data_IF_984485219565
#
_entry.id   IF_984485219565
#
_cell.length_a   1.000
_cell.length_b   1.000
_cell.length_c   1.000
_cell.angle_alpha   90.00
_cell.angle_beta   90.00
_cell.angle_gamma   90.00
#
_symmetry.space_group_name_H-M   'P 1'
#
loop_
_entity.id
_entity.type
_entity.pdbx_description
1 polymer ?
#
# COMPACT_ATOMS: atom_id res chain seq x y z
N UNK A 1 10.18 19.76 -11.45
CA UNK A 1 8.70 20.55 -12.34
C UNK A 1 8.69 21.43 -12.45
N UNK A 2 8.21 22.32 -13.65
CA UNK A 2 8.20 23.46 -13.71
C UNK A 2 6.92 23.76 -13.78
N UNK A 3 6.17 24.61 -12.66
CA UNK A 3 5.19 24.77 -12.49
C UNK A 3 4.23 26.01 -13.60
N UNK A 4 5.15 26.78 -13.68
CA UNK A 4 4.21 27.89 -14.66
C UNK A 4 4.63 27.25 -16.25
N UNK A 5 4.71 26.41 -16.95
CA UNK A 5 4.76 25.72 -17.59
C UNK A 5 3.63 24.96 -17.62
N UNK A 6 3.22 24.11 -16.80
CA UNK A 6 1.99 23.66 -16.63
C UNK A 6 0.82 24.34 -16.11
N UNK A 7 0.63 25.76 -15.77
CA UNK A 7 -0.23 25.95 -15.63
C UNK A 7 -0.38 26.98 -16.48
N UNK A 8 0.37 27.06 -18.06
CA UNK A 8 0.21 28.14 -18.88
C UNK A 8 -1.08 26.58 -19.88
N UNK A 9 -0.71 25.51 -19.85
CA UNK A 9 -1.20 24.31 -21.02
C UNK A 9 -1.77 23.38 -20.21
N UNK A 10 -2.57 23.33 -18.82
CA UNK A 10 -2.86 21.83 -18.32
C UNK A 10 -4.60 21.59 -18.47
N UNK A 11 -5.15 22.58 -19.24
CA UNK A 11 -6.59 22.63 -19.54
C UNK A 11 -6.58 22.02 -20.73
N UNK A 12 -5.70 21.68 -21.89
CA UNK A 12 -5.87 20.80 -23.39
C UNK A 12 -4.68 19.79 -23.23
N UNK A 13 -4.10 19.30 -22.26
CA UNK A 13 -3.41 18.26 -22.34
C UNK A 13 -4.11 16.96 -22.59
N UNK A 14 -3.35 16.55 -23.46
CA UNK A 14 -4.29 14.56 -23.74
C UNK A 14 -3.89 13.84 -22.81
N UNK A 15 -5.17 13.36 -22.73
CA UNK A 15 -5.24 11.98 -21.41
C UNK A 15 -4.67 10.75 -22.34
N UNK A 16 -4.29 10.74 -23.48
CA UNK A 16 -3.77 9.60 -24.44
C UNK A 16 -2.71 9.45 -24.74
N UNK A 17 -1.84 10.66 -24.63
CA UNK A 17 -0.39 11.05 -25.11
C UNK A 17 0.44 11.81 -24.50
N UNK A 18 1.58 11.80 -24.00
CA UNK A 18 2.52 13.06 -23.36
C UNK A 18 2.65 13.38 -24.36
N UNK A 19 2.66 15.18 -24.10
CA UNK A 19 3.51 16.01 -25.06
C UNK A 19 4.65 15.65 -25.11
N UNK A 20 5.26 15.72 -25.90
CA UNK A 20 6.53 16.10 -26.50
C UNK A 20 7.54 16.98 -25.76
N UNK A 21 7.40 18.53 -25.16
CA UNK A 21 8.07 19.11 -23.71
C UNK A 21 7.91 18.71 -22.78
N UNK A 22 6.51 17.54 -22.52
CA UNK A 22 6.58 17.93 -20.90
C UNK A 22 7.21 16.38 -20.61
N UNK A 23 7.81 16.28 -18.82
CA UNK A 23 8.22 15.31 -18.13
C UNK A 23 6.67 14.28 -17.81
N UNK A 24 6.78 12.96 -17.92
CA UNK A 24 5.76 12.21 -17.34
C UNK A 24 4.88 12.90 -16.11
N UNK A 25 6.05 13.19 -14.81
CA UNK A 25 5.53 13.63 -13.54
C UNK A 25 4.65 14.93 -14.00
N UNK A 26 5.51 16.37 -15.38
CA UNK A 26 4.43 17.40 -15.34
C UNK A 26 3.11 17.01 -16.24
N UNK A 27 3.17 15.97 -16.80
CA UNK A 27 1.87 15.50 -17.50
C UNK A 27 0.62 15.16 -16.92
N UNK A 28 1.43 14.62 -15.86
CA UNK A 28 0.73 13.58 -14.48
C UNK A 28 0.22 14.53 -13.66
N UNK A 29 0.53 15.48 -13.48
CA UNK A 29 0.16 17.01 -12.71
C UNK A 29 -0.92 17.43 -13.34
N UNK A 30 -0.40 17.88 -14.70
CA UNK A 30 -1.25 18.72 -15.48
C UNK A 30 -2.56 18.01 -15.46
N UNK A 31 -2.84 16.74 -15.54
CA UNK A 31 -4.20 15.89 -15.94
C UNK A 31 -5.02 15.78 -15.11
N UNK A 32 -4.19 16.05 -13.61
CA UNK A 32 -4.77 15.91 -11.95
C UNK A 32 -5.40 17.38 -12.05
N UNK A 33 -4.67 18.51 -12.25
CA UNK A 33 -5.00 19.62 -12.42
C UNK A 33 -6.76 19.97 -13.38
N UNK A 34 -6.33 19.82 -14.74
CA UNK A 34 -7.19 19.59 -15.73
C UNK A 34 -8.59 19.31 -15.33
N UNK A 35 -8.32 17.77 -14.12
CA UNK A 35 -9.64 16.85 -13.99
C UNK A 35 -10.10 17.55 -12.24
N UNK A 36 -9.32 18.57 -12.10
CA UNK A 36 -10.44 18.58 -11.01
C UNK A 36 -10.92 19.96 -11.32
N UNK A 37 -10.25 20.97 -12.08
CA UNK A 37 -11.50 22.13 -12.98
C UNK A 37 -12.56 20.99 -13.50
N UNK A 38 -12.62 20.55 -14.16
CA UNK A 38 -13.46 19.59 -15.14
C UNK A 38 -14.62 19.09 -14.25
N UNK A 39 -14.03 18.70 -13.44
CA UNK A 39 -14.76 17.51 -12.41
C UNK A 39 -16.08 18.42 -11.41
N UNK A 40 -17.24 18.40 -10.79
CA UNK A 40 -17.78 18.73 -9.57
C UNK A 40 -17.91 18.74 -8.51
N UNK A 41 -16.48 18.32 -7.97
CA UNK A 41 -16.17 18.34 -6.43
C UNK A 41 -16.94 19.57 -5.54
N UNK A 42 -17.12 18.97 -4.72
CA UNK A 42 -17.69 19.73 -3.74
C UNK A 42 -16.92 19.91 -2.53
N UNK A 43 -16.55 21.11 -2.02
CA UNK A 43 -15.41 21.03 -0.96
C UNK A 43 -15.42 21.87 0.12
N UNK A 44 -15.31 21.24 1.16
CA UNK A 44 -15.79 21.65 2.40
C UNK A 44 -14.61 22.17 3.27
N UNK A 45 -14.37 23.02 4.38
CA UNK A 45 -13.33 23.47 4.96
C UNK A 45 -13.37 22.57 6.35
N UNK A 46 -13.24 21.85 7.33
CA UNK A 46 -12.90 21.22 8.50
C UNK A 46 -12.62 21.88 9.73
N UNK A 47 -12.08 23.20 9.08
CA UNK A 47 -11.46 24.10 10.72
C UNK A 47 -11.37 25.28 9.93
N UNK A 48 -12.52 26.47 10.94
CA UNK A 48 -12.17 27.76 10.46
C UNK A 48 -11.11 28.41 10.20
N UNK A 49 -10.22 27.79 10.47
CA UNK A 49 -8.26 28.44 10.23
C UNK A 49 -8.17 29.31 9.13
N UNK A 50 -6.47 29.39 8.57
CA UNK A 50 -5.99 30.00 7.47
C UNK A 50 -6.28 29.06 6.16
N UNK A 51 -5.87 29.46 5.00
CA UNK A 51 -6.37 28.94 3.69
C UNK A 51 -5.26 27.36 3.79
N UNK A 52 -3.99 27.10 4.78
CA UNK A 52 -3.44 26.09 5.03
C UNK A 52 -4.40 25.58 6.20
N UNK A 53 -5.27 24.43 5.87
CA UNK A 53 -6.33 23.66 6.42
C UNK A 53 -6.48 22.54 6.42
N UNK A 54 -7.62 21.55 6.96
CA UNK A 54 -7.70 20.32 6.70
C UNK A 54 -9.37 20.59 6.09
N UNK A 55 -9.39 20.03 4.86
CA UNK A 55 -10.70 19.61 4.08
C UNK A 55 -11.23 18.67 3.56
N UNK A 56 -12.71 18.78 3.40
CA UNK A 56 -13.35 17.34 2.66
C UNK A 56 -14.06 17.77 1.59
N UNK A 57 -13.54 16.62 0.27
CA UNK A 57 -13.44 16.83 -0.89
C UNK A 57 -14.41 15.54 -1.23
N UNK A 58 -15.94 15.91 -1.56
CA UNK A 58 -16.72 14.71 -1.53
C UNK A 58 -16.99 15.01 -3.48
N UNK A 59 -16.87 13.57 -4.32
CA UNK A 59 -17.04 13.43 -5.27
C UNK A 59 -18.07 13.17 -5.75
N UNK A 60 -19.34 13.64 -6.53
CA UNK A 60 -20.89 13.39 -6.81
C UNK A 60 -20.75 11.86 -7.68
N UNK A 61 -19.64 11.41 -8.48
CA UNK A 61 -19.79 10.41 -9.04
C UNK A 61 -19.62 8.88 -8.56
N UNK A 62 -18.35 9.37 -7.58
CA UNK A 62 -18.32 7.85 -7.02
C UNK A 62 -18.91 7.44 -5.39
N UNK A 63 -19.68 9.11 -5.15
CA UNK A 63 -20.34 9.21 -3.55
C UNK A 63 -19.12 8.82 -2.45
N UNK A 64 -17.96 9.17 -2.76
CA UNK A 64 -16.71 9.62 -1.68
C UNK A 64 -16.61 10.35 -1.12
N UNK A 65 -16.23 10.50 0.14
CA UNK A 65 -15.27 11.72 0.54
C UNK A 65 -13.93 11.18 1.06
N UNK A 66 -13.28 12.14 0.74
CA UNK A 66 -11.83 12.03 1.26
C UNK A 66 -11.55 13.29 2.17
N UNK A 67 -10.79 13.24 2.97
CA UNK A 67 -9.69 14.34 3.55
C UNK A 67 -8.84 14.58 3.15
N UNK A 68 -8.49 15.57 2.84
CA UNK A 68 -7.47 16.38 2.63
C UNK A 68 -6.51 17.47 3.84
N UNK A 69 -5.40 17.43 3.85
CA UNK A 69 -5.01 18.31 4.74
C UNK A 69 -3.86 18.89 4.00
N UNK A 70 -4.22 19.88 3.81
CA UNK A 70 -3.22 21.10 2.69
C UNK A 70 -2.13 22.04 3.84
N UNK A 71 -1.15 21.71 3.36
CA UNK A 71 -0.11 22.61 4.58
C UNK A 71 0.90 23.00 3.13
N UNK A 72 1.12 22.86 2.11
CA UNK A 72 2.32 23.93 1.15
C UNK A 72 1.73 24.08 0.15
N UNK A 73 1.96 25.06 -0.86
CA UNK A 73 1.75 24.95 -2.00
C UNK A 73 2.45 24.57 -3.20
N UNK A 74 3.71 24.03 -2.54
CA UNK A 74 4.67 23.44 -3.59
C UNK A 74 3.96 21.69 -3.45
N UNK A 75 3.08 21.47 -3.28
CA UNK A 75 2.74 20.20 -2.84
C UNK A 75 4.00 18.89 -1.43
N UNK A 76 4.63 19.74 -1.34
CA UNK A 76 5.79 19.31 -0.05
C UNK A 76 4.84 18.63 0.91
N UNK A 77 3.87 19.38 1.31
CA UNK A 77 3.46 18.75 2.58
C UNK A 77 2.18 18.31 2.92
N UNK A 78 1.24 18.30 1.29
CA UNK A 78 0.29 17.93 1.54
C UNK A 78 -0.25 16.69 1.75
N UNK A 79 -1.51 16.37 1.82
CA UNK A 79 -1.89 14.60 2.24
C UNK A 79 -3.36 14.78 1.86
N UNK A 80 -3.94 13.34 1.17
CA UNK A 80 -4.67 13.51 1.09
C UNK A 80 -5.02 11.75 1.03
N UNK A 81 -6.44 11.34 1.98
CA UNK A 81 -6.67 9.79 1.97
C UNK A 81 -6.84 8.86 1.06
N UNK A 82 -7.14 9.85 -0.59
CA UNK A 82 -7.61 8.57 -1.78
C UNK A 82 -6.34 8.14 -2.24
N UNK A 83 -6.58 7.07 -2.82
CA UNK A 83 -5.07 6.13 -3.23
C UNK A 83 -4.40 6.76 -4.44
N UNK A 84 -4.85 7.78 -5.34
CA UNK A 84 -3.95 8.03 -6.25
C UNK A 84 -2.96 9.02 -5.61
N UNK A 85 -3.46 9.68 -4.54
CA UNK A 85 -2.14 10.56 -3.87
C UNK A 85 -1.29 9.39 -2.97
N UNK A 86 -1.56 8.60 -2.65
CA UNK A 86 -0.90 7.48 -1.73
C UNK A 86 0.54 6.71 -2.37
N UNK A 87 -0.06 6.94 -4.24
CA UNK A 87 0.81 6.06 -5.45
C UNK A 87 1.34 6.79 -6.13
N UNK A 88 1.12 7.83 -6.48
CA UNK A 88 1.16 8.16 -7.54
C UNK A 88 2.98 9.24 -7.21
N UNK A 89 3.72 9.15 -6.36
CA UNK A 89 4.74 10.09 -5.85
C UNK A 89 4.52 11.22 -6.34
N UNK A 90 3.80 12.36 -6.69
CA UNK A 90 3.64 13.63 -7.52
C UNK A 90 3.36 14.46 -5.94
N UNK A 91 3.24 13.94 -4.91
CA UNK A 91 2.44 14.68 -3.97
C UNK A 91 1.42 15.85 -3.77
N UNK A 92 0.69 15.31 -5.30
CA UNK A 92 -0.80 16.04 -5.20
C UNK A 92 -1.90 14.99 -5.67
N UNK A 93 -2.95 15.26 -6.13
CA UNK A 93 -4.30 14.01 -6.55
C UNK A 93 -5.13 15.26 -6.89
N UNK A 94 -6.01 14.71 -7.94
CA UNK A 94 -7.17 15.81 -8.29
C UNK A 94 -8.03 16.13 -7.23
N UNK A 95 -8.10 15.47 -6.06
CA UNK A 95 -8.33 16.44 -4.94
C UNK A 95 -7.89 16.94 -4.18
N UNK A 96 -6.66 17.27 -3.99
CA UNK A 96 -5.63 18.52 -3.65
C UNK A 96 -5.77 19.74 -4.55
N UNK A 97 -5.88 19.44 -5.51
CA UNK A 97 -6.21 20.28 -7.20
C UNK A 97 -7.50 20.91 -6.47
N UNK A 98 -8.56 19.91 -6.34
CA UNK A 98 -9.85 20.52 -6.32
C UNK A 98 -9.74 21.62 -4.93
N UNK A 99 -9.09 21.28 -4.25
CA UNK A 99 -9.10 22.50 -3.18
C UNK A 99 -8.22 23.67 -3.53
N UNK A 100 -7.23 23.60 -4.06
CA UNK A 100 -6.45 24.43 -4.85
C UNK A 100 -7.34 25.39 -5.49
N UNK A 101 -8.25 25.18 -6.37
CA UNK A 101 -9.44 25.19 -6.78
C UNK A 101 -10.05 26.18 -6.43
N UNK A 102 -10.80 25.55 -5.70
CA UNK A 102 -11.89 25.90 -4.29
C UNK A 102 -11.07 27.51 -3.96
N UNK A 103 -9.98 27.22 -3.13
CA UNK A 103 -9.39 28.47 -2.47
C UNK A 103 -8.86 29.74 -3.48
N UNK A 104 -8.85 29.90 -4.65
CA UNK A 104 -8.47 30.67 -5.70
C UNK A 104 -9.97 31.29 -6.35
N UNK A 105 -10.74 30.21 -6.47
CA UNK A 105 -11.81 30.69 -7.19
C UNK A 105 -13.30 31.05 -6.22
N UNK A 106 -13.48 29.80 -5.10
CA UNK A 106 -14.09 30.37 -4.58
C UNK A 106 -14.20 31.25 -3.63
N UNK A 107 -13.01 30.68 -3.02
CA UNK A 107 -12.44 31.94 -1.27
C UNK A 107 -11.81 32.99 -2.01
N UNK A 108 -11.29 33.03 -3.41
CA UNK A 108 -10.89 34.28 -3.66
C UNK A 108 -9.47 34.72 -2.92
N UNK A 109 -8.96 33.39 -2.11
CA UNK A 109 -7.67 33.39 -0.95
C UNK A 109 -6.72 33.33 -1.64
N UNK A 110 -6.39 33.09 -3.34
CA UNK A 110 -5.06 32.22 -3.64
C UNK A 110 -3.96 32.94 -3.36
N UNK A 111 -3.94 34.43 -3.28
CA UNK A 111 -2.60 35.02 -2.80
C UNK A 111 -2.14 34.77 -1.14
N UNK A 112 -2.76 34.03 -0.31
CA UNK A 112 -2.36 33.73 0.99
C UNK A 112 -2.03 32.25 0.93
N UNK A 113 -1.76 31.58 -0.24
CA UNK A 113 -1.36 30.42 -0.55
C UNK A 113 0.46 30.95 -0.61
N UNK A 114 0.98 31.99 -0.86
CA UNK A 114 2.11 32.51 -0.79
C UNK A 114 2.89 32.74 0.33
N UNK A 115 2.08 32.82 1.41
CA UNK A 115 2.69 32.55 2.55
C UNK A 115 3.28 31.41 3.11
N UNK A 116 4.48 30.65 4.36
CA UNK A 116 4.69 29.63 4.28
C UNK A 116 3.54 29.36 5.49
N UNK A 117 3.47 27.86 5.40
CA UNK A 117 2.71 27.31 6.63
C UNK A 117 3.34 26.95 7.93
N UNK A 118 2.90 27.91 8.91
CA UNK A 118 3.84 28.07 10.50
C UNK A 118 3.11 27.08 10.82
N UNK A 119 3.21 25.72 11.50
CA UNK A 119 2.72 24.91 12.33
C UNK A 119 3.56 25.23 13.83
N UNK A 120 2.88 25.53 14.58
CA UNK A 120 3.20 25.52 16.36
C UNK A 120 4.40 24.18 17.09
N UNK A 121 3.68 22.88 16.55
CA UNK A 121 4.25 21.61 16.94
C UNK A 121 4.71 20.67 15.71
N UNK A 122 5.87 20.27 16.40
CA UNK A 122 6.41 19.18 15.68
C UNK A 122 5.82 18.00 15.11
N UNK A 123 5.90 17.28 14.09
CA UNK A 123 5.62 16.36 13.55
C UNK A 123 6.26 15.49 12.69
N UNK A 124 6.00 14.18 13.00
CA UNK A 124 6.52 13.34 12.44
C UNK A 124 5.72 12.54 11.35
N UNK A 125 5.79 12.58 10.14
CA UNK A 125 4.79 12.38 8.60
C UNK A 125 5.15 11.25 7.61
N UNK A 126 4.56 10.71 6.92
CA UNK A 126 4.88 9.54 5.89
C UNK A 126 5.25 10.93 4.68
N UNK A 127 6.29 11.16 3.61
CA UNK A 127 6.06 11.79 2.77
C UNK A 127 5.86 10.87 1.61
N UNK A 128 4.92 10.77 0.78
CA UNK A 128 4.30 10.03 -0.11
C UNK A 128 4.91 10.61 -1.72
N UNK A 129 6.06 11.64 -1.54
CA UNK A 129 6.53 11.89 -3.08
C UNK A 129 8.40 11.18 -3.35
N UNK A 130 7.86 10.68 -4.50
CA UNK A 130 9.27 9.57 -4.95
C UNK A 130 9.20 8.27 -4.01
N UNK A 131 10.37 8.06 -3.48
CA UNK A 131 10.45 7.28 -2.36
C UNK A 131 10.25 7.46 -1.11
N UNK A 132 8.84 6.68 -0.57
CA UNK A 132 7.89 6.97 0.78
C UNK A 132 8.93 6.96 2.03
N UNK A 133 9.18 8.38 2.41
CA UNK A 133 10.26 8.25 3.61
C UNK A 133 9.45 8.73 4.14
N UNK A 134 9.44 8.67 5.64
CA UNK A 134 9.44 9.34 6.76
C UNK A 134 10.07 10.44 7.26
N UNK A 135 9.34 11.37 7.22
CA UNK A 135 10.00 12.91 7.66
C UNK A 135 9.32 13.52 8.97
N UNK A 136 10.37 14.42 9.51
CA UNK A 136 10.05 15.17 10.53
C UNK A 136 9.77 16.76 10.14
N UNK A 137 8.96 17.35 10.66
CA UNK A 137 8.61 18.72 10.55
C UNK A 137 9.08 19.35 11.50
N UNK A 138 10.06 19.99 11.72
CA UNK A 138 10.00 21.07 12.78
C UNK A 138 8.90 22.10 13.28
N UNK A 139 8.41 22.14 14.36
CA UNK A 139 7.69 23.90 14.87
C UNK A 139 8.24 24.71 15.17
N UNK A 140 7.65 25.81 15.93
CA UNK A 140 7.66 26.99 15.97
C UNK A 140 8.12 26.74 17.82
N UNK A 141 7.44 25.75 18.49
CA UNK A 141 7.48 25.33 19.96
C UNK A 141 8.85 24.24 20.08
N UNK A 142 10.01 24.25 21.21
CA UNK A 142 10.82 23.61 21.02
C UNK A 142 11.75 23.75 20.03
N UNK A 143 11.94 24.56 19.60
CA UNK A 143 12.57 24.51 17.79
C UNK A 143 13.63 24.32 18.51
N UNK A 144 14.48 24.17 19.66
CA UNK A 144 16.43 23.82 19.28
C UNK A 144 16.26 22.11 19.77
N UNK A 145 15.22 22.09 20.36
CA UNK A 145 15.40 20.89 21.51
C UNK A 145 15.27 19.61 19.66
N UNK A 146 13.59 19.65 18.96
CA UNK A 146 13.96 19.07 18.11
C UNK A 146 14.22 19.26 17.23
N UNK A 147 15.42 20.46 16.99
CA UNK A 147 16.63 20.60 15.90
C UNK A 147 17.86 19.79 16.45
N UNK A 148 17.97 19.06 17.53
CA UNK A 148 18.89 18.27 18.32
C UNK A 148 18.58 17.00 17.97
N UNK A 149 17.04 16.57 18.15
CA UNK A 149 16.56 15.32 17.98
C UNK A 149 16.82 14.74 17.01
N UNK A 150 16.39 15.78 15.42
CA UNK A 150 16.18 15.72 14.33
C UNK A 150 17.81 15.36 14.11
N UNK A 151 18.73 15.87 14.27
CA UNK A 151 20.28 16.05 14.25
C UNK A 151 20.58 14.30 14.08
N UNK A 152 20.39 14.40 15.36
CA UNK A 152 20.06 12.46 15.89
C UNK A 152 19.64 11.26 15.21
N UNK A 153 18.76 11.51 14.79
CA UNK A 153 18.02 10.65 13.96
C UNK A 153 17.78 10.61 12.53
N UNK A 154 17.57 11.78 11.61
CA UNK A 154 17.24 12.48 10.89
C UNK A 154 18.25 12.85 10.03
N UNK A 155 18.47 12.18 8.87
CA UNK A 155 19.48 12.89 7.46
C UNK A 155 19.18 14.85 7.95
N UNK A 156 20.05 15.31 6.63
CA UNK A 156 20.10 16.89 6.25
C UNK A 156 18.54 17.27 5.70
N UNK A 157 17.99 16.03 4.66
CA UNK A 157 17.05 16.48 4.34
C UNK A 157 15.60 16.51 5.24
N UNK A 158 16.17 16.28 6.54
CA UNK A 158 15.08 15.70 7.44
C UNK A 158 14.61 14.46 7.81
N UNK A 159 15.22 13.24 6.83
CA UNK A 159 14.15 11.91 6.50
C UNK A 159 14.83 11.15 7.66
N UNK A 160 14.46 10.11 7.98
CA UNK A 160 14.60 9.18 8.78
C UNK A 160 15.39 7.99 8.47
N UNK A 161 16.69 8.24 8.94
CA UNK A 161 17.67 7.25 8.49
C UNK A 161 17.45 5.95 8.65
N UNK A 162 18.46 4.92 8.02
CA UNK A 162 17.47 3.62 7.66
C UNK A 162 17.55 2.60 9.05
N UNK A 163 19.05 3.29 9.56
CA UNK A 163 19.33 2.27 11.47
C UNK A 163 18.42 2.91 12.23
N UNK A 164 17.70 3.76 12.17
CA UNK A 164 16.94 4.26 12.87
C UNK A 164 15.31 3.87 12.83
N UNK A 165 14.98 2.74 11.80
CA UNK A 165 13.61 2.10 11.68
C UNK A 165 13.26 1.28 13.27
N UNK A 166 14.40 0.61 14.07
CA UNK A 166 14.44 0.23 15.13
C UNK A 166 14.01 0.87 16.11
N UNK A 167 14.18 1.86 16.34
CA UNK A 167 14.56 3.00 17.51
C UNK A 167 13.41 3.82 17.11
N UNK A 168 12.20 3.85 16.31
CA UNK A 168 11.14 5.22 16.05
C UNK A 168 10.45 5.05 17.31
N UNK A 169 10.30 4.10 18.36
CA UNK A 169 9.85 4.22 19.41
C UNK A 169 9.97 5.27 20.16
N UNK A 170 11.72 5.00 20.44
CA UNK A 170 12.22 6.01 21.56
C UNK A 170 11.98 7.06 20.76
N UNK A 171 12.73 6.97 19.42
CA UNK A 171 12.30 8.61 18.78
C UNK A 171 10.55 9.66 19.64
N UNK A 172 9.79 8.72 19.31
CA UNK A 172 8.36 9.58 19.19
C UNK A 172 8.36 9.53 21.14
N UNK A 173 8.86 8.88 21.98
CA UNK A 173 8.78 8.81 23.38
C UNK A 173 9.59 10.36 23.67
N UNK A 174 10.70 10.34 23.00
CA UNK A 174 11.51 11.97 23.20
C UNK A 174 11.05 13.13 22.51
N UNK A 175 10.24 12.41 21.44
CA UNK A 175 9.11 13.84 21.27
C UNK A 175 8.49 14.30 22.16
N UNK A 176 7.69 13.20 22.35
CA UNK A 176 6.43 13.25 23.90
C UNK A 176 7.17 14.12 24.51
N UNK A 177 8.50 13.78 25.14
CA UNK A 177 8.96 14.39 26.18
C UNK A 177 9.46 15.48 26.76
N UNK A 178 9.97 16.39 25.17
CA UNK A 178 10.27 17.40 24.20
C UNK A 178 8.99 18.54 25.04
N UNK A 179 7.90 18.19 23.96
CA UNK A 179 6.35 18.56 24.04
C UNK A 179 5.30 18.08 23.84
N UNK A 180 4.61 17.66 24.47
CA UNK A 180 2.85 17.47 24.65
C UNK A 180 2.36 17.12 23.28
N UNK A 181 2.40 18.59 22.57
CA UNK A 181 1.87 18.62 21.37
C UNK A 181 2.42 17.90 19.60
N UNK A 182 3.81 16.95 20.50
CA UNK A 182 3.99 16.23 19.48
C UNK A 182 3.76 15.54 18.53
N UNK A 183 3.28 15.22 17.45
CA UNK A 183 2.76 14.96 16.74
C UNK A 183 3.06 13.76 16.08
N UNK A 184 3.39 12.30 15.86
CA UNK A 184 3.51 11.00 15.30
C UNK A 184 2.17 10.55 14.23
N UNK A 185 2.05 10.86 12.83
CA UNK A 185 0.85 10.73 12.05
C UNK A 185 0.79 9.26 11.98
N UNK A 186 -0.24 8.32 11.98
CA UNK A 186 -0.49 7.05 11.99
C UNK A 186 0.79 6.47 10.47
N UNK A 187 0.58 7.28 9.82
CA UNK A 187 0.88 6.49 8.29
C UNK A 187 2.21 6.56 8.44
N UNK A 188 2.92 7.27 9.07
CA UNK A 188 4.22 7.11 9.31
C UNK A 188 4.58 5.60 10.35
N UNK A 189 3.71 5.72 11.54
CA UNK A 189 3.37 4.40 12.29
C UNK A 189 3.76 3.15 11.44
N UNK A 190 2.95 2.91 11.07
CA UNK A 190 2.72 2.04 9.70
C UNK A 190 2.97 1.36 8.69
N UNK A 191 3.93 2.97 8.02
CA UNK A 191 5.10 2.54 7.61
C UNK A 191 6.26 2.04 8.02
N UNK A 192 6.42 2.63 9.24
CA UNK A 192 8.03 2.26 10.19
C UNK A 192 7.59 0.62 10.41
N UNK A 193 6.25 0.11 10.79
CA UNK A 193 6.08 -1.51 11.35
C UNK A 193 6.17 -2.34 9.81
N UNK A 194 5.91 -1.98 8.79
CA UNK A 194 5.73 -2.50 7.47
C UNK A 194 7.03 -2.73 7.27
N UNK A 195 7.85 -1.37 7.15
CA UNK A 195 9.45 -1.92 7.04
C UNK A 195 10.13 -2.64 7.79
N UNK A 196 9.98 -2.69 9.05
CA UNK A 196 10.33 -3.54 10.00
C UNK A 196 10.20 -4.76 10.15
N UNK A 197 8.91 -5.04 9.50
CA UNK A 197 8.76 -6.54 8.97
C UNK A 197 9.01 -7.06 7.63
N UNK A 198 9.58 -6.54 6.85
CA UNK A 198 9.88 -6.81 5.63
C UNK A 198 11.17 -6.73 5.57
N UNK A 199 12.15 -6.01 6.65
CA UNK A 199 13.47 -6.67 6.65
C UNK A 199 13.35 -7.82 7.49
N UNK A 200 12.74 -7.71 8.40
CA UNK A 200 12.82 -9.05 9.63
C UNK A 200 12.71 -10.46 8.30
N UNK A 201 11.45 -10.29 7.87
CA UNK A 201 11.37 -11.52 6.48
C UNK A 201 12.25 -11.67 5.75
N UNK A 202 13.02 -10.40 5.47
CA UNK A 202 14.24 -10.86 3.81
C UNK A 202 15.43 -11.14 4.59
N UNK A 203 15.72 -10.63 5.77
CA UNK A 203 16.91 -11.25 6.65
C UNK A 203 16.46 -12.66 7.06
N UNK A 204 15.25 -13.23 7.63
CA UNK A 204 15.11 -14.61 7.95
C UNK A 204 14.90 -15.26 6.70
N UNK A 205 14.44 -15.47 5.60
CA UNK A 205 14.36 -15.78 3.91
C UNK A 205 16.08 -15.81 3.85
N UNK A 206 16.68 -14.88 3.46
CA UNK A 206 17.81 -14.89 2.98
C UNK A 206 18.86 -15.71 3.76
N UNK A 207 19.09 -15.85 5.81
CA UNK A 207 19.52 -16.52 6.50
C UNK A 207 19.70 -17.93 6.06
N UNK A 208 18.02 -18.22 6.18
CA UNK A 208 17.59 -19.56 6.72
C UNK A 208 17.77 -20.46 5.24
N UNK A 209 17.29 -19.85 4.06
CA UNK A 209 17.06 -20.48 2.42
C UNK A 209 18.14 -19.81 1.43
N UNK A 210 18.14 -18.43 1.77
CA UNK A 210 18.85 -17.65 0.41
C UNK A 210 20.86 -18.38 0.45
N UNK A 211 21.36 -18.37 1.80
CA UNK A 211 22.34 -19.04 1.70
C UNK A 211 22.42 -20.41 1.53
N UNK A 212 21.83 -21.02 1.95
CA UNK A 212 21.56 -22.21 1.83
C UNK A 212 20.65 -22.54 0.26
N UNK A 213 20.29 -22.05 -0.39
CA UNK A 213 19.81 -22.59 -1.67
C UNK A 213 20.44 -24.08 -2.37
N UNK A 214 21.52 -24.56 -2.35
CA UNK A 214 22.28 -25.81 -3.20
C UNK A 214 22.12 -26.62 -1.77
N UNK A 215 21.58 -26.38 -0.79
CA UNK A 215 22.05 -27.41 0.56
C UNK A 215 20.35 -28.19 1.29
N UNK A 216 19.78 -28.52 -0.60
CA UNK A 216 18.31 -29.26 -0.05
C UNK A 216 17.87 -28.50 1.18
N UNK A 217 17.53 -27.29 1.62
CA UNK A 217 16.73 -26.60 2.25
C UNK A 217 15.38 -26.34 2.17
N UNK A 218 14.86 -26.83 0.68
CA UNK A 218 13.45 -26.95 0.16
C UNK A 218 12.79 -28.51 0.55
N UNK A 219 14.14 -29.60 0.38
CA UNK A 219 13.15 -30.69 0.39
C UNK A 219 12.35 -30.94 1.51
N UNK A 220 12.36 -30.41 2.45
CA UNK A 220 11.21 -30.34 3.52
C UNK A 220 10.07 -29.53 3.15
N UNK A 221 10.19 -28.95 2.43
CA UNK A 221 9.44 -27.67 2.16
C UNK A 221 7.74 -27.91 1.33
N UNK A 222 8.12 -28.84 0.44
CA UNK A 222 7.56 -29.32 -1.23
C UNK A 222 7.72 -30.73 -1.43
N UNK A 223 6.88 -31.37 -1.63
CA UNK A 223 6.72 -32.97 -2.25
C UNK A 223 7.01 -32.54 -4.21
N UNK A 224 8.00 -32.38 -3.89
CA UNK A 224 8.55 -32.18 -5.63
C UNK A 224 10.19 -31.59 -5.19
N UNK A 225 10.70 -31.29 -6.83
CA UNK A 225 12.11 -31.45 -6.69
C UNK A 225 12.42 -30.05 -7.39
N UNK A 226 12.25 -29.00 -7.13
CA UNK A 226 12.51 -27.19 -7.68
C UNK A 226 14.13 -27.65 -7.87
N UNK A 227 13.74 -26.38 -9.36
CA UNK A 227 15.00 -26.32 -10.23
C UNK A 227 15.48 -24.87 -9.71
N UNK A 228 16.67 -24.36 -10.22
CA UNK A 228 17.65 -23.31 -9.05
C UNK A 228 17.19 -22.41 -9.07
N UNK A 229 16.39 -22.15 -10.55
CA UNK A 229 15.88 -21.05 -10.87
C UNK A 229 14.46 -20.28 -9.81
N UNK A 230 13.60 -21.50 -9.51
CA UNK A 230 12.97 -21.87 -8.84
C UNK A 230 12.67 -21.23 -7.07
N UNK A 231 13.96 -21.66 -6.69
CA UNK A 231 14.37 -21.99 -5.35
C UNK A 231 14.72 -20.08 -5.25
N UNK A 232 15.25 -19.80 -6.40
CA UNK A 232 15.46 -18.08 -6.36
C UNK A 232 14.32 -17.28 -6.25
N UNK A 233 13.27 -17.54 -7.34
CA UNK A 233 11.84 -17.31 -7.33
C UNK A 233 10.91 -17.16 -5.73
N UNK A 234 10.85 -18.53 -5.05
CA UNK A 234 10.60 -18.78 -3.88
C UNK A 234 11.43 -17.53 -2.78
N UNK A 235 12.49 -17.78 -2.53
CA UNK A 235 13.24 -17.06 -1.80
C UNK A 235 13.05 -15.47 -2.45
N UNK A 236 12.55 -14.74 -3.56
CA UNK A 236 12.33 -13.43 -3.66
C UNK A 236 10.93 -13.08 -3.62
N UNK A 237 9.93 -14.22 -3.51
CA UNK A 237 8.78 -14.17 -2.88
C UNK A 237 7.92 -13.75 -1.78
N UNK A 238 8.99 -14.84 -0.88
CA UNK A 238 8.67 -14.89 0.40
C UNK A 238 9.54 -13.78 1.13
N UNK A 239 10.71 -13.08 0.51
CA UNK A 239 11.44 -12.44 1.35
C UNK A 239 10.31 -10.81 0.90
N UNK A 240 10.04 -10.20 -0.20
CA UNK A 240 9.22 -9.35 -0.75
C UNK A 240 8.08 -9.27 -0.30
N UNK A 241 7.39 -10.26 0.27
CA UNK A 241 6.37 -10.77 0.46
C UNK A 241 4.66 -9.83 -0.41
N UNK A 242 4.99 -8.20 -1.45
CA UNK A 242 4.00 -8.18 -2.50
C UNK A 242 5.40 -8.06 -3.29
N UNK A 243 5.22 -9.58 -4.97
CA UNK A 243 5.63 -9.48 -5.68
C UNK A 243 4.99 -10.03 -6.76
N UNK A 244 5.21 -9.96 -7.96
CA UNK A 244 5.13 -10.55 -9.29
C UNK A 244 5.88 -11.72 -9.80
N UNK A 245 5.59 -12.87 -9.64
CA UNK A 245 6.29 -13.88 -10.51
C UNK A 245 5.83 -13.81 -12.19
N UNK A 246 6.83 -13.26 -12.96
CA UNK A 246 6.20 -13.35 -14.22
C UNK A 246 7.48 -14.01 -14.97
N UNK A 247 7.94 -15.07 -14.46
CA UNK A 247 8.64 -16.39 -15.27
C UNK A 247 7.87 -16.38 -16.60
N UNK A 248 8.17 -17.28 -17.66
CA UNK A 248 7.67 -17.64 -18.58
C UNK A 248 6.64 -18.76 -18.81
N UNK A 249 5.72 -18.55 -19.30
CA UNK A 249 4.80 -19.90 -19.74
C UNK A 249 5.45 -21.49 -19.43
N UNK A 250 5.24 -22.60 -18.41
CA UNK A 250 5.77 -23.44 -18.36
C UNK A 250 6.95 -23.84 -17.19
N UNK A 251 7.81 -22.03 -16.84
CA UNK A 251 8.21 -22.21 -16.27
C UNK A 251 7.67 -22.77 -14.30
N UNK A 252 6.94 -23.25 -14.29
CA UNK A 252 6.57 -23.84 -12.73
C UNK A 252 5.90 -22.27 -12.01
N UNK A 253 5.34 -21.21 -12.35
CA UNK A 253 4.42 -20.32 -11.09
C UNK A 253 3.50 -20.69 -10.49
N UNK A 254 3.56 -21.29 -10.76
CA UNK A 254 2.17 -22.63 -9.71
C UNK A 254 2.98 -23.14 -8.43
N UNK A 255 4.11 -23.62 -8.78
CA UNK A 255 4.68 -24.56 -7.84
C UNK A 255 5.92 -23.56 -7.49
N UNK A 256 6.39 -22.74 -7.68
CA UNK A 256 7.14 -21.57 -7.10
C UNK A 256 6.22 -20.68 -5.92
N UNK A 257 4.56 -19.72 -6.60
CA UNK A 257 3.86 -19.94 -5.86
C UNK A 257 3.08 -20.43 -4.29
N UNK A 258 3.09 -21.56 -4.22
CA UNK A 258 2.90 -22.91 -3.86
C UNK A 258 3.63 -22.44 -2.55
N UNK A 259 5.08 -23.21 -2.75
CA UNK A 259 6.22 -23.03 -1.93
C UNK A 259 6.29 -22.14 -1.25
N UNK A 260 6.48 -20.63 -1.94
CA UNK A 260 6.08 -19.66 -1.18
C UNK A 260 5.65 -19.02 -0.44
N UNK A 261 4.55 -19.72 -0.21
CA UNK A 261 3.03 -19.98 0.94
C UNK A 261 3.49 -20.94 1.78
N UNK A 262 4.11 -22.07 1.37
CA UNK A 262 4.22 -22.90 2.56
C UNK A 262 5.76 -22.47 3.36
N UNK A 263 6.65 -21.68 2.49
CA UNK A 263 7.61 -21.11 3.42
C UNK A 263 7.30 -20.24 4.66
N UNK A 264 6.24 -19.45 3.92
CA UNK A 264 5.72 -18.28 4.93
C UNK A 264 4.76 -18.88 6.12
N UNK A 265 4.11 -20.07 5.65
CA UNK A 265 3.15 -20.56 6.77
C UNK A 265 4.49 -20.84 7.65
N UNK A 266 5.24 -22.16 7.17
CA UNK A 266 6.06 -22.68 7.81
C UNK A 266 7.03 -21.69 9.20
N UNK A 267 7.75 -20.65 8.32
CA UNK A 267 8.22 -19.56 9.01
C UNK A 267 8.05 -18.69 9.69
N UNK A 268 6.57 -18.18 9.09
CA UNK A 268 5.91 -16.80 9.97
C UNK A 268 4.85 -17.06 10.31
N UNK A 269 4.07 -18.10 10.04
CA UNK A 269 2.90 -18.66 10.71
C UNK A 269 1.77 -18.13 10.48
N UNK A 270 1.81 -17.80 9.02
CA UNK A 270 0.63 -17.55 8.33
C UNK A 270 -0.52 -19.14 8.51
N UNK A 271 -1.70 -18.35 8.27
CA UNK A 271 -2.55 -19.18 8.83
C UNK A 271 -4.26 -19.44 7.82
N UNK A 272 -3.99 -18.62 7.00
CA UNK A 272 -4.95 -18.76 5.67
C UNK A 272 -4.82 -18.40 4.34
N UNK A 273 -4.32 -18.62 3.15
CA UNK A 273 -4.14 -18.06 1.55
C UNK A 273 -5.69 -18.61 0.68
N UNK A 274 -5.54 -17.01 0.05
CA UNK A 274 -6.36 -17.10 -1.20
C UNK A 274 -5.85 -17.32 -2.53
N UNK A 275 -6.49 -18.25 -3.53
CA UNK A 275 -5.46 -18.48 -4.72
C UNK A 275 -6.91 -17.99 -5.19
N UNK A 276 -7.17 -16.66 -6.02
CA UNK A 276 -7.67 -16.34 -7.12
C UNK A 276 -7.22 -16.55 -8.60
N UNK A 277 -8.34 -17.21 -9.24
CA UNK A 277 -7.58 -17.82 -10.02
C UNK A 277 -8.61 -17.99 -11.22
N UNK A 278 -8.81 -18.00 -12.79
CA UNK A 278 -9.84 -18.45 -13.45
C UNK A 278 -10.60 -19.28 -13.05
N UNK A 279 -11.83 -19.32 -13.63
CA UNK A 279 -12.90 -20.56 -13.15
C UNK A 279 -12.51 -21.94 -13.51
N UNK A 280 -11.35 -22.12 -14.52
CA UNK A 280 -10.80 -23.30 -15.41
C UNK A 280 -10.25 -23.55 -14.48
N UNK A 281 -9.22 -22.79 -14.04
CA UNK A 281 -8.03 -23.64 -13.24
C UNK A 281 -8.07 -23.70 -11.34
N UNK A 282 -9.15 -23.34 -11.19
CA UNK A 282 -9.47 -24.01 -9.42
C UNK A 282 -9.42 -25.26 -9.45
N UNK A 283 -9.80 -26.30 -9.75
CA UNK A 283 -9.49 -27.34 -9.90
C UNK A 283 -7.80 -28.01 -9.99
N UNK A 284 -7.55 -27.50 -11.07
CA UNK A 284 -5.75 -27.57 -11.28
C UNK A 284 -5.24 -27.07 -9.81
N UNK A 285 -5.59 -26.35 -9.14
CA UNK A 285 -4.21 -25.45 -8.62
C UNK A 285 -5.06 -26.22 -7.31
N UNK A 286 -6.08 -27.12 -7.25
CA UNK A 286 -6.80 -27.67 -6.19
C UNK A 286 -5.93 -29.19 -5.85
N UNK A 287 -5.65 -29.54 -7.18
CA UNK A 287 -4.93 -30.73 -7.80
C UNK A 287 -3.13 -30.60 -7.37
N UNK A 288 -3.12 -29.59 -7.94
CA UNK A 288 -1.26 -29.52 -7.57
C UNK A 288 -1.10 -28.84 -6.24
N UNK A 289 -1.74 -28.42 -5.45
CA UNK A 289 -1.91 -28.29 -3.85
C UNK A 289 -1.50 -29.27 -3.52
N UNK A 290 -2.24 -30.01 -3.36
CA UNK A 290 -2.75 -31.80 -2.96
C UNK A 290 -1.38 -32.70 -3.22
N UNK A 291 -0.55 -32.41 -4.40
CA UNK A 291 0.45 -33.09 -5.11
C UNK A 291 1.57 -32.89 -4.38
N UNK A 292 1.80 -31.74 -4.73
CA UNK A 292 3.01 -30.66 -3.94
C UNK A 292 3.01 -30.34 -2.47
N UNK A 293 2.06 -30.57 -1.51
CA UNK A 293 2.10 -30.01 -0.24
C UNK A 293 1.33 -31.48 0.48
N UNK A 294 0.57 -32.11 -0.11
CA UNK A 294 -0.33 -33.25 0.87
C UNK A 294 -1.46 -32.46 1.21
N UNK A 295 -1.62 -31.75 1.28
CA UNK A 295 -2.50 -30.60 1.91
C UNK A 295 -4.11 -30.33 1.75
N UNK A 296 -5.30 -30.67 1.85
CA UNK A 296 -6.61 -30.28 1.42
C UNK A 296 -6.72 -28.63 0.82
N UNK A 297 -7.51 -28.43 0.10
CA UNK A 297 -7.78 -26.85 -0.60
C UNK A 297 -9.15 -26.93 -0.86
N UNK A 298 -9.33 -25.84 -0.21
CA UNK A 298 -10.80 -25.73 -0.49
C UNK A 298 -11.20 -24.48 -1.84
N UNK A 299 -12.36 -25.29 -2.42
CA UNK A 299 -12.82 -24.53 -3.86
C UNK A 299 -14.00 -23.54 -3.56
N UNK A 300 -13.80 -22.49 -3.27
CA UNK A 300 -15.07 -21.96 -2.84
C UNK A 300 -16.47 -21.37 -4.20
N UNK A 301 -17.45 -22.16 -4.51
CA UNK A 301 -18.75 -21.91 -5.56
C UNK A 301 -19.75 -22.08 -4.66
N UNK A 302 -20.61 -21.88 -5.90
CA UNK A 302 -22.12 -22.65 -5.97
C UNK A 302 -22.97 -20.82 -5.48
N UNK A 303 -24.06 -21.06 -5.59
CA UNK A 303 -24.81 -20.04 -4.89
C UNK A 303 -23.97 -19.48 -3.74
N UNK A 304 -25.05 -17.79 -3.79
CA UNK A 304 -24.06 -17.23 -2.85
C UNK A 304 -24.39 -17.79 -0.80
N UNK A 305 -25.57 -18.35 -0.79
CA UNK A 305 -25.70 -18.66 0.45
C UNK A 305 -24.63 -20.06 1.19
N UNK A 306 -24.61 -21.29 0.05
CA UNK A 306 -23.42 -22.14 0.17
C UNK A 306 -22.00 -21.63 0.03
N UNK A 307 -21.51 -20.44 -0.69
CA UNK A 307 -20.60 -19.88 -0.42
C UNK A 307 -19.94 -19.37 1.05
N UNK A 308 -21.25 -18.81 1.47
CA UNK A 308 -20.88 -17.73 3.33
C UNK A 308 -20.54 -19.28 4.31
N UNK A 309 -21.16 -20.23 4.16
CA UNK A 309 -20.65 -21.85 4.83
C UNK A 309 -19.52 -21.94 5.01
N UNK A 310 -18.87 -21.83 3.01
CA UNK A 310 -17.60 -22.66 2.96
C UNK A 310 -16.26 -21.42 3.03
N UNK A 311 -16.81 -20.21 3.31
CA UNK A 311 -15.61 -19.23 3.91
C UNK A 311 -15.44 -19.37 5.26
N UNK A 312 -16.73 -20.13 6.15
CA UNK A 312 -15.53 -20.34 7.17
C UNK A 312 -15.02 -21.87 7.77
N UNK A 313 -14.51 -22.25 6.64
CA UNK A 313 -14.23 -23.66 7.21
C UNK A 313 -12.14 -23.15 7.40
N UNK A 314 -11.58 -24.32 8.09
CA UNK A 314 -10.33 -24.08 8.57
C UNK A 314 -9.49 -24.59 7.43
N UNK A 315 -9.58 -24.55 5.96
CA UNK A 315 -8.34 -24.93 5.39
C UNK A 315 -7.33 -23.69 5.15
N UNK A 316 -6.41 -24.16 5.40
CA UNK A 316 -4.99 -22.99 4.85
C UNK A 316 -5.01 -22.02 3.19
N UNK A 317 -5.89 -23.58 2.22
CA UNK A 317 -5.79 -22.40 0.90
C UNK A 317 -7.10 -22.52 0.74
N UNK A 318 -7.40 -21.46 0.07
CA UNK A 318 -8.81 -21.29 -0.26
C UNK A 318 -8.99 -20.75 -2.08
N UNK A 319 -10.01 -21.49 -2.61
CA UNK A 319 -9.37 -21.54 -3.74
C UNK A 319 -10.89 -20.59 -4.38
N UNK A 320 -10.79 -19.08 -5.29
CA UNK A 320 -12.13 -18.60 -5.88
C UNK A 320 -11.84 -17.75 -7.36
N UNK A 321 -12.70 -17.90 -7.96
CA UNK A 321 -12.94 -17.37 -9.15
C UNK A 321 -12.62 -15.91 -8.96
N UNK A 322 -12.15 -15.06 -9.31
CA UNK A 322 -12.50 -13.72 -10.22
C UNK A 322 -13.62 -12.86 -9.43
N UNK A 323 -14.54 -13.57 -10.62
CA UNK A 323 -15.99 -12.76 -10.20
C UNK A 323 -16.23 -13.32 -9.06
N UNK A 324 -16.16 -14.26 -8.60
CA UNK A 324 -17.10 -14.64 -7.19
C UNK A 324 -16.21 -13.40 -5.93
N UNK A 325 -14.72 -13.49 -6.34
CA UNK A 325 -14.41 -12.56 -5.39
C UNK A 325 -14.41 -11.14 -5.47
N UNK A 326 -15.20 -10.64 -6.44
CA UNK A 326 -15.84 -9.64 -6.56
C UNK A 326 -16.81 -9.43 -5.72
N UNK A 327 -17.81 -10.59 -5.83
CA UNK A 327 -19.29 -9.94 -5.52
C UNK A 327 -18.92 -10.31 -3.96
N UNK A 328 -18.42 -11.53 -3.33
CA UNK A 328 -18.17 -11.63 -2.21
C UNK A 328 -17.06 -11.13 -1.16
N UNK A 329 -16.76 -9.93 -1.58
CA UNK A 329 -15.62 -9.13 -0.94
C UNK A 329 -16.10 -8.69 0.40
N UNK A 330 -17.37 -8.83 1.14
CA UNK A 330 -17.55 -8.31 2.32
C UNK A 330 -17.19 -10.07 3.24
N UNK A 331 -17.23 -10.91 2.64
CA UNK A 331 -17.11 -12.10 3.25
C UNK A 331 -15.41 -12.51 3.34
N UNK A 332 -14.65 -12.35 2.40
CA UNK A 332 -13.47 -12.25 2.39
C UNK A 332 -12.85 -11.34 3.48
N UNK A 333 -13.27 -10.40 3.25
CA UNK A 333 -13.19 -9.15 4.73
C UNK A 333 -12.75 -9.64 5.52
N UNK A 334 -14.15 -10.58 6.03
CA UNK A 334 -14.13 -11.14 7.38
C UNK A 334 -13.17 -12.35 8.07
N UNK A 335 -12.75 -13.18 6.67
CA UNK A 335 -11.60 -13.86 7.18
C UNK A 335 -10.80 -13.49 7.18
N UNK A 336 -10.26 -12.62 6.72
CA UNK A 336 -9.21 -11.80 7.26
C UNK A 336 -7.79 -12.50 6.60
N UNK A 337 -8.04 -12.61 5.07
CA UNK A 337 -6.64 -13.54 4.98
C UNK A 337 -5.32 -13.40 4.76
N UNK A 338 -4.18 -13.99 4.89
CA UNK A 338 -2.79 -13.67 5.55
C UNK A 338 -2.15 -13.64 4.14
N UNK A 339 -2.15 -14.38 3.03
CA UNK A 339 -1.97 -14.09 1.75
C UNK A 339 -2.90 -14.58 0.39
N UNK A 340 -2.94 -13.66 -0.40
CA UNK A 340 -3.44 -13.75 -1.63
C UNK A 340 -2.47 -14.00 -2.65
N UNK A 341 -2.82 -14.78 -3.67
CA UNK A 341 -2.47 -15.58 -4.99
C UNK A 341 -2.86 -15.04 -6.27
N UNK A 342 -2.50 -14.25 -7.08
CA UNK A 342 -3.75 -13.99 -8.08
C UNK A 342 -2.59 -14.23 -9.20
N UNK A 343 -3.82 -15.28 -9.41
CA UNK A 343 -3.31 -16.11 -10.94
C UNK A 343 -3.69 -15.40 -12.10
N UNK A 344 -2.79 -15.65 -13.18
CA UNK A 344 -3.37 -14.52 -14.57
C UNK A 344 -3.76 -13.41 -14.25
N UNK A 345 -2.74 -12.41 -13.04
CA UNK A 345 -3.35 -11.15 -13.06
C UNK A 345 -3.63 -9.91 -13.61
N UNK A 346 -2.61 -10.42 -14.98
CA UNK A 346 -3.40 -9.60 -16.15
C UNK A 346 -4.95 -9.49 -17.08
N UNK A 347 -5.63 -10.33 -15.98
CA UNK A 347 -7.39 -9.97 -16.43
C UNK A 347 -7.90 -9.07 -14.97
N UNK A 348 -7.01 -8.73 -14.09
CA UNK A 348 -7.65 -7.71 -13.66
C UNK A 348 -7.27 -6.03 -14.55
N UNK A 349 -8.04 -6.20 -15.23
CA UNK A 349 -7.47 -4.83 -16.10
C UNK A 349 -7.66 -3.77 -15.71
N UNK A 350 -6.53 -3.46 -15.40
CA UNK A 350 -6.24 -1.57 -16.17
C UNK A 350 -4.62 -1.39 -16.47
N UNK A 351 -3.67 -2.46 -17.43
CA UNK A 351 -2.78 -2.03 -17.94
C UNK A 351 -2.84 -2.32 -19.11
N UNK A 352 -2.58 -2.45 -20.13
CA UNK A 352 -2.61 -2.36 -21.79
C UNK A 352 -1.55 -3.23 -22.33
N UNK A 353 -1.64 -4.57 -23.16
CA UNK A 353 -0.91 -5.15 -23.86
C UNK A 353 -0.07 -5.63 -23.45
N UNK A 354 -0.12 -6.78 -22.45
CA UNK A 354 1.00 -7.84 -21.88
C UNK A 354 -0.11 -8.99 -21.97
N UNK A 355 0.41 -10.43 -22.99
CA UNK A 355 -0.47 -11.78 -23.17
C UNK A 355 0.19 -12.94 -22.34
N UNK A 356 1.27 -12.32 -21.32
CA UNK A 356 1.77 -13.68 -20.73
C UNK A 356 1.18 -13.40 -19.27
N UNK A 357 1.02 -15.17 -19.01
CA UNK A 357 0.81 -15.85 -17.33
C UNK A 357 1.47 -15.28 -16.35
N UNK A 358 0.94 -14.19 -15.81
CA UNK A 358 1.40 -13.41 -14.23
C UNK A 358 0.80 -14.17 -13.05
N UNK A 359 1.89 -14.66 -12.04
CA UNK A 359 0.76 -14.77 -10.61
C UNK A 359 1.88 -13.66 -9.65
N UNK A 360 0.22 -12.84 -9.35
CA UNK A 360 1.14 -11.88 -8.11
C UNK A 360 0.93 -12.08 -6.69
N UNK A 361 1.83 -12.38 -6.32
CA UNK A 361 1.79 -12.65 -4.72
C UNK A 361 1.83 -11.43 -3.78
N UNK A 362 0.21 -11.53 -3.00
CA UNK A 362 0.60 -10.10 -1.87
C UNK A 362 0.43 -10.91 -0.57
N UNK A 363 1.23 -10.68 -0.07
CA UNK A 363 1.38 -11.24 1.79
C UNK A 363 0.63 -9.65 2.58
N UNK A 364 -0.28 -9.90 3.11
CA UNK A 364 -0.48 -9.37 4.46
C UNK A 364 -0.47 -9.22 5.25
N UNK A 365 0.96 -8.51 5.85
CA UNK A 365 1.64 -8.06 6.62
C UNK A 365 1.44 -7.57 7.94
N UNK A 366 -0.26 -6.80 8.22
CA UNK A 366 -0.62 -6.10 9.19
C UNK A 366 -1.08 -7.15 10.01
N UNK A 367 -1.26 -8.36 9.67
CA UNK A 367 -2.12 -9.94 10.40
C UNK A 367 -0.75 -10.52 11.88
N UNK A 368 0.24 -10.55 10.94
CA UNK A 368 1.60 -11.25 11.98
C UNK A 368 1.95 -10.25 13.05
N UNK A 369 1.88 -8.99 13.19
CA UNK A 369 1.89 -8.20 13.71
C UNK A 369 1.15 -7.68 15.05
N UNK A 370 -0.23 -7.80 14.53
CA UNK A 370 -1.46 -7.61 15.58
C UNK A 370 -1.06 -8.84 16.38
N UNK A 371 -1.36 -10.11 16.09
CA UNK A 371 -1.30 -11.70 16.34
C UNK A 371 0.23 -11.34 17.54
N UNK A 372 1.46 -10.86 17.48
CA UNK A 372 2.55 -10.85 18.52
C UNK A 372 2.43 -10.04 19.47
N UNK A 373 1.60 -8.45 19.27
CA UNK A 373 1.76 -7.42 19.91
C UNK A 373 0.67 -7.69 20.64
N UNK A 374 0.28 -8.35 21.03
CA UNK A 374 -1.37 -8.49 22.18
C UNK A 374 -1.07 -9.22 23.08
N UNK A 375 0.24 -9.89 23.19
CA UNK A 375 1.00 -9.92 24.69
C UNK A 375 1.63 -9.08 25.42
N UNK A 376 2.12 -8.05 24.93
CA UNK A 376 3.14 -6.95 25.60
C UNK A 376 2.25 -5.66 25.53
N UNK A 377 1.77 -5.13 24.63
CA UNK A 377 1.60 -3.43 24.36
C UNK A 377 0.03 -3.19 24.44
N UNK A 378 -0.18 -2.17 24.91
CA UNK A 378 -1.40 -1.24 24.55
C UNK A 378 -1.47 -0.64 23.81
N UNK A 379 -1.93 -1.36 22.64
CA UNK A 379 -2.48 -0.38 21.30
C UNK A 379 -4.06 -0.61 20.96
N UNK A 380 -4.56 0.28 21.28
CA UNK A 380 -5.85 0.10 21.04
C UNK A 380 -6.43 -0.66 19.58
N UNK A 381 -7.25 -1.74 20.18
CA UNK A 381 -7.74 -2.75 19.14
C UNK A 381 -8.89 -1.92 17.89
N UNK A 382 -8.91 -0.40 18.24
CA UNK A 382 -10.13 -0.02 16.65
C UNK A 382 -8.77 0.45 16.30
N UNK A 383 -7.91 0.66 15.89
CA UNK A 383 -7.17 1.08 14.77
C UNK A 383 -6.88 0.22 14.16
N UNK A 384 -6.97 -1.76 14.45
CA UNK A 384 -6.34 -2.43 13.50
C UNK A 384 -6.89 -3.01 12.10
N UNK A 385 -8.38 -2.72 13.09
CA UNK A 385 -9.61 -3.30 12.06
C UNK A 385 -9.20 -2.87 10.33
N UNK A 386 -9.39 -1.44 9.93
CA UNK A 386 -9.27 -0.96 8.64
C UNK A 386 -8.02 -1.23 8.01
N UNK A 387 -6.52 -1.80 8.13
CA UNK A 387 -5.42 -1.66 7.71
C UNK A 387 -5.23 -3.31 7.24
N UNK A 388 -5.99 -3.78 7.66
CA UNK A 388 -6.04 -5.41 7.00
C UNK A 388 -6.68 -5.21 5.39
N UNK A 389 -7.70 -4.08 4.98
CA UNK A 389 -8.47 -3.73 3.97
C UNK A 389 -7.65 -3.01 3.03
N UNK A 390 -6.32 -2.53 3.05
CA UNK A 390 -5.95 -1.51 2.12
C UNK A 390 -5.42 -2.22 1.28
N UNK A 391 -4.93 -3.33 1.10
CA UNK A 391 -4.54 -4.48 0.04
C UNK A 391 -5.62 -4.43 -0.77
N UNK A 392 -6.78 -4.26 0.09
CA UNK A 392 -7.95 -4.96 -1.19
C UNK A 392 -8.97 -3.96 -1.38
N UNK A 393 -8.93 -3.10 -0.94
CA UNK A 393 -9.19 -1.51 -1.45
C UNK A 393 -7.99 -0.92 -2.78
N UNK A 394 -6.99 -1.65 -2.66
CA UNK A 394 -6.51 -1.56 -3.88
C UNK A 394 -6.61 -2.54 -4.86
N UNK A 395 -6.89 -3.62 -4.53
CA UNK A 395 -7.24 -5.14 -5.45
C UNK A 395 -8.99 -4.70 -5.60
N UNK A 396 -9.62 -3.74 -4.49
CA UNK A 396 -11.09 -3.34 -5.02
C UNK A 396 -11.20 -2.66 -6.26
N UNK A 397 -10.59 -1.17 -6.03
CA UNK A 397 -10.82 -0.32 -7.07
C UNK A 397 -9.96 -1.06 -8.07
N UNK A 398 -9.04 -1.78 -8.10
CA UNK A 398 -8.55 -2.75 -9.76
C UNK A 398 -9.39 -3.56 -10.47
N UNK A 399 -10.37 -4.33 -9.18
CA UNK A 399 -11.59 -5.13 -9.74
C UNK A 399 -12.99 -4.44 -9.57
N UNK A 400 -13.12 -3.73 -9.47
CA UNK A 400 -14.31 -2.80 -9.60
C UNK A 400 -14.19 -1.99 -11.37
N UNK A 401 -13.18 -1.51 -11.90
CA UNK A 401 -13.04 -1.59 -13.28
C UNK A 401 -13.06 -2.46 -14.18
N UNK A 402 -13.14 -3.88 -13.98
CA UNK A 402 -13.99 -4.58 -14.40
C UNK A 402 -15.40 -4.67 -14.91
#
# INVERSE_FOLDING_TARGET
MDFEKINKRYKKVSYHRQPDDFSIEEWQYALRKQFAESHPFRVEKLQNKAVFSDYRVYNPETKLSYKIALRSNDNSANFCECNDFKTNGLGTCKHIEAVFYYIHNKLKKGALLGKPFEQTYTSIYLDYRKNRKIRIRIGTENTREFKALAKKYFDAENSLKESEYVNFNEIVGQGLAINENFKCYPDALDNVLEHRENKRRNDLVHEKYGKHIENGVFDSLINAKLFPYQKEGICFAASKGRCIIADDMGLGKTIQAIAAAELLRKELGISSAFIICPTSLKYQWKTEIAKFTGQTAWVIEGVYTKRQEQYRNDSFYNIISYNTAVNDIKEINTTQPDLFILDEAQRIKNFTKCKAAKITLYFCTYRHTARKQTRRTVFNRSVCKPLCIRPFLEIHERIQHI
#
